data_IF_832085356747
#
_entry.id   IF_832085356747
#
_cell.length_a   1.000
_cell.length_b   1.000
_cell.length_c   1.000
_cell.angle_alpha   90.00
_cell.angle_beta   90.00
_cell.angle_gamma   90.00
#
_symmetry.space_group_name_H-M   'P 1'
#
loop_
_entity.id
_entity.type
_entity.pdbx_description
1 polymer ?
#
# COMPACT_ATOMS: atom_id res chain seq x y z
N UNK A 1 0.30 38.86 23.10
CA UNK A 1 -0.55 37.46 23.67
C UNK A 1 -0.50 37.15 21.94
N UNK A 2 0.03 36.07 22.30
CA UNK A 2 -0.45 34.96 20.93
C UNK A 2 -0.82 34.59 19.51
N UNK A 3 0.15 35.05 18.56
CA UNK A 3 -0.67 34.60 17.08
C UNK A 3 -1.34 33.35 16.86
N UNK A 4 -1.70 32.80 16.49
CA UNK A 4 -3.27 32.00 16.45
C UNK A 4 -2.37 31.12 14.66
N UNK A 5 -2.08 30.24 14.75
CA UNK A 5 -1.14 29.59 13.94
C UNK A 5 -2.63 28.59 13.20
N UNK A 6 -2.51 29.18 11.79
CA UNK A 6 -3.90 28.42 11.03
C UNK A 6 -2.98 27.07 10.38
N UNK A 7 -3.48 26.02 10.59
CA UNK A 7 -3.50 24.60 9.89
C UNK A 7 -3.80 24.50 9.10
N UNK A 8 -2.70 24.41 7.80
CA UNK A 8 -2.61 23.91 6.24
C UNK A 8 -3.08 23.09 6.72
N UNK A 9 -4.18 22.31 5.75
CA UNK A 9 -4.75 20.88 5.43
C UNK A 9 -4.07 20.97 4.28
N UNK A 10 -2.87 19.98 4.27
CA UNK A 10 -2.39 19.45 2.46
C UNK A 10 -3.27 18.16 2.23
N UNK A 11 -3.89 18.41 0.98
CA UNK A 11 -4.92 17.30 0.49
C UNK A 11 -4.53 16.49 -0.18
N UNK A 12 -3.15 16.15 0.33
CA UNK A 12 -2.19 15.22 -0.89
C UNK A 12 -1.82 13.63 0.24
N UNK A 13 -1.66 14.14 1.41
CA UNK A 13 -1.46 12.96 2.08
C UNK A 13 -2.57 11.94 2.47
N UNK A 14 -2.56 10.88 2.42
CA UNK A 14 -3.34 9.60 2.57
C UNK A 14 -2.95 9.62 4.44
N UNK A 15 -4.05 9.49 5.19
CA UNK A 15 -3.68 9.06 6.67
C UNK A 15 -3.47 7.86 6.89
N UNK A 16 -1.92 8.10 7.16
CA UNK A 16 -1.18 6.98 7.71
C UNK A 16 -1.86 6.57 9.03
N UNK A 17 -2.34 5.79 9.46
CA UNK A 17 -2.30 4.75 10.62
C UNK A 17 -1.57 4.80 11.36
N UNK A 18 -1.30 5.25 12.59
CA UNK A 18 0.07 4.81 13.73
C UNK A 18 -0.56 3.57 13.49
N UNK A 19 1.24 3.08 13.10
CA UNK A 19 1.01 1.18 13.43
C UNK A 19 0.34 0.61 14.46
N UNK A 20 -0.60 -0.36 14.67
CA UNK A 20 -1.79 -0.24 15.58
C UNK A 20 -0.96 -1.25 16.68
N UNK A 21 -0.96 -1.19 17.32
CA UNK A 21 -0.54 -1.58 18.96
C UNK A 21 -0.99 -3.55 18.95
N UNK A 22 -0.35 -3.86 19.87
CA UNK A 22 -0.93 -5.59 20.30
C UNK A 22 -2.23 -5.49 20.89
N UNK A 23 -2.68 -4.23 21.06
CA UNK A 23 -3.98 -4.56 21.62
C UNK A 23 -5.51 -4.87 21.15
N UNK A 24 -5.26 -4.92 19.69
CA UNK A 24 -6.32 -5.43 19.35
C UNK A 24 -6.91 -6.78 19.55
N UNK A 25 -6.41 -8.05 19.73
CA UNK A 25 -6.48 -9.00 19.78
C UNK A 25 -7.76 -9.35 21.66
N UNK A 26 -6.81 -8.52 22.69
CA UNK A 26 -7.00 -8.45 23.65
C UNK A 26 -8.84 -7.21 23.84
N UNK A 27 -8.82 -6.71 22.63
CA UNK A 27 -10.00 -5.71 22.72
C UNK A 27 -11.23 -7.12 22.28
N UNK A 28 -10.72 -7.34 21.16
CA UNK A 28 -11.65 -9.11 20.60
C UNK A 28 -12.01 -9.72 21.62
N UNK A 29 -10.91 -10.04 22.53
CA UNK A 29 -11.18 -11.36 23.03
C UNK A 29 -12.18 -11.00 23.93
N UNK A 30 -12.06 -9.43 24.70
CA UNK A 30 -13.42 -8.62 25.53
C UNK A 30 -14.94 -8.36 24.62
N UNK A 31 -15.02 -8.55 23.19
CA UNK A 31 -16.16 -7.95 22.77
C UNK A 31 -15.88 -8.49 21.60
N UNK A 32 -16.31 -9.78 21.50
CA UNK A 32 -16.45 -10.58 20.11
C UNK A 32 -17.11 -10.19 18.85
N UNK A 33 -17.79 -9.14 19.47
CA UNK A 33 -18.82 -8.47 18.06
C UNK A 33 -18.11 -7.35 17.49
N UNK A 34 -17.28 -6.82 18.42
CA UNK A 34 -16.59 -5.73 17.38
C UNK A 34 -15.90 -6.10 15.95
N UNK A 35 -16.46 -5.21 15.03
CA UNK A 35 -16.17 -4.75 13.57
C UNK A 35 -14.62 -4.75 13.36
N UNK A 36 -14.06 -3.59 13.81
CA UNK A 36 -13.21 -2.88 13.70
C UNK A 36 -12.09 -3.32 13.95
N UNK A 37 -12.21 -4.28 15.68
CA UNK A 37 -11.36 -5.23 16.43
C UNK A 37 -10.96 -6.55 15.29
N UNK A 38 -11.97 -7.21 14.98
CA UNK A 38 -11.90 -8.05 14.09
C UNK A 38 -10.87 -7.56 12.55
N UNK A 39 -11.46 -6.87 12.06
CA UNK A 39 -10.79 -6.23 10.85
C UNK A 39 -9.13 -6.16 10.78
N UNK A 40 -9.23 -5.40 11.93
CA UNK A 40 -7.94 -5.13 12.56
C UNK A 40 -6.84 -6.78 12.51
N UNK A 41 -7.25 -7.25 13.41
CA UNK A 41 -6.85 -8.88 13.41
C UNK A 41 -6.86 -9.88 12.46
N UNK A 42 -8.03 -9.60 11.64
CA UNK A 42 -8.03 -10.20 10.32
C UNK A 42 -6.67 -9.46 8.99
N UNK A 43 -6.46 -8.42 9.53
CA UNK A 43 -5.96 -8.14 8.57
C UNK A 43 -3.89 -8.32 8.80
N UNK A 44 -3.72 -8.07 10.06
CA UNK A 44 -2.38 -8.91 10.62
C UNK A 44 -2.15 -10.29 9.87
N UNK A 45 -3.26 -11.24 10.66
CA UNK A 45 -3.03 -12.36 10.11
C UNK A 45 -2.72 -12.98 8.25
N UNK A 46 -4.01 -11.84 7.64
CA UNK A 46 -3.98 -11.50 5.76
C UNK A 46 -2.66 -11.48 5.41
N UNK A 47 -1.96 -10.23 6.11
CA UNK A 47 -0.62 -9.78 5.52
C UNK A 47 0.53 -9.91 6.40
N UNK A 48 1.18 -11.79 6.42
CA UNK A 48 2.19 -11.84 7.42
C UNK A 48 3.47 -11.11 6.50
N UNK A 49 4.04 -10.05 7.35
CA UNK A 49 5.03 -9.84 6.85
C UNK A 49 6.33 -10.52 6.22
N UNK A 50 5.82 -11.70 6.10
CA UNK A 50 6.89 -12.57 5.20
C UNK A 50 7.07 -12.73 3.99
N UNK A 51 6.63 -11.75 3.65
CA UNK A 51 7.16 -11.02 1.83
C UNK A 51 8.90 -10.95 2.03
N UNK A 52 9.65 -11.79 1.15
CA UNK A 52 10.85 -11.81 1.24
C UNK A 52 11.61 -10.65 0.97
N UNK A 53 12.45 -9.89 1.60
CA UNK A 53 12.68 -8.29 1.20
C UNK A 53 13.13 -8.81 -0.66
N UNK A 54 12.71 -8.07 -1.26
CA UNK A 54 13.19 -8.17 -2.82
C UNK A 54 14.29 -8.33 -3.14
N UNK A 55 15.02 -9.31 -2.97
CA UNK A 55 16.19 -9.58 -3.89
C UNK A 55 16.67 -8.66 -4.78
N UNK A 56 16.37 -8.09 -5.14
CA UNK A 56 16.53 -7.39 -6.20
C UNK A 56 17.39 -6.28 -5.98
N UNK A 57 18.76 -6.76 -6.32
CA UNK A 57 20.15 -5.94 -6.36
C UNK A 57 20.41 -4.83 -7.54
N UNK A 58 20.08 -3.58 -6.80
CA UNK A 58 20.22 -2.45 -8.19
C UNK A 58 21.24 -2.71 -8.25
N UNK A 59 21.75 -2.89 -9.75
CA UNK A 59 22.82 -2.82 -10.74
C UNK A 59 23.14 -4.40 -11.03
N UNK A 60 22.73 -5.75 -10.29
CA UNK A 60 22.82 -6.54 -10.85
C UNK A 60 22.35 -7.59 -12.11
N UNK A 61 22.93 -6.56 -13.45
CA UNK A 61 22.36 -6.67 -14.57
C UNK A 61 22.63 -5.49 -15.43
N UNK A 62 23.69 -5.12 -15.78
CA UNK A 62 24.64 -3.70 -16.41
C UNK A 62 23.29 -3.21 -17.83
N UNK A 63 22.56 -4.24 -18.27
CA UNK A 63 21.62 -4.15 -19.67
C UNK A 63 19.87 -3.76 -18.56
N UNK A 64 19.24 -3.30 -18.94
CA UNK A 64 17.71 -3.21 -18.65
C UNK A 64 17.44 -4.78 -18.73
N UNK A 65 16.42 -4.82 -17.73
CA UNK A 65 15.73 -6.16 -18.25
C UNK A 65 15.48 -6.29 -19.58
N UNK A 66 15.46 -7.40 -20.67
CA UNK A 66 15.07 -7.40 -21.46
C UNK A 66 13.43 -6.72 -21.71
N UNK A 67 13.02 -5.37 -22.77
CA UNK A 67 12.15 -5.56 -22.94
C UNK A 67 11.04 -6.56 -23.58
N UNK A 68 9.50 -6.55 -22.73
CA UNK A 68 8.66 -6.93 -22.63
C UNK A 68 8.06 -7.54 -23.82
N UNK A 69 8.46 -7.01 -25.01
CA UNK A 69 7.95 -7.26 -26.56
C UNK A 69 7.22 -6.26 -26.46
N UNK A 70 7.07 -5.32 -26.14
CA UNK A 70 6.16 -3.88 -26.24
C UNK A 70 6.55 -3.05 -27.58
N UNK A 71 5.28 -3.39 -28.56
CA UNK A 71 4.98 -3.09 -29.87
C UNK A 71 4.25 -1.88 -30.25
N UNK A 72 5.12 -0.95 -30.43
CA UNK A 72 4.21 0.51 -30.51
C UNK A 72 3.26 0.45 -31.39
N UNK A 73 3.68 -0.76 -32.45
CA UNK A 73 2.15 -0.14 -33.81
C UNK A 73 1.39 -1.21 -33.68
N UNK A 74 1.92 -2.26 -32.87
CA UNK A 74 0.18 -3.41 -32.38
C UNK A 74 -0.24 -2.40 -31.46
N UNK A 75 0.32 -1.60 -30.51
CA UNK A 75 -0.61 -1.30 -29.34
C UNK A 75 -1.64 -0.38 -29.95
N UNK A 76 -0.66 0.99 -30.36
CA UNK A 76 -1.83 1.95 -31.37
C UNK A 76 -2.84 1.29 -32.29
N UNK A 77 -2.98 0.23 -32.80
CA UNK A 77 -3.52 -0.58 -34.15
C UNK A 77 -4.70 -1.26 -33.04
N UNK A 78 -4.38 -1.55 -32.11
CA UNK A 78 -5.66 -1.83 -30.57
C UNK A 78 -6.55 -0.61 -30.05
N UNK A 79 -5.64 0.66 -30.23
CA UNK A 79 -6.22 1.83 -29.53
C UNK A 79 -6.80 2.25 -30.34
N UNK A 80 -6.78 2.12 -31.49
CA UNK A 80 -7.88 2.60 -32.83
C UNK A 80 -8.64 1.91 -32.92
N UNK A 81 -8.64 0.77 -32.89
CA UNK A 81 -9.87 -0.46 -32.54
C UNK A 81 -10.57 -0.04 -31.57
N UNK A 82 -10.64 0.25 -30.40
CA UNK A 82 -11.62 0.92 -29.24
C UNK A 82 -12.40 1.81 -29.39
N UNK A 83 -12.66 2.73 -30.43
CA UNK A 83 -13.51 4.09 -31.01
C UNK A 83 -14.67 3.55 -31.77
#
# INVERSE_FOLDING_TARGET
MTTAAMTEKNPGTPHIRTARDASDDAKLARNPSDEDAKLDVALDESFPTSDAPSNTQPGKGKDPAPSSGYDDEAEKARMKGKE
#
